data_IF_553135264269
#
_entry.id   IF_553135264269
#
_cell.length_a   1.000
_cell.length_b   1.000
_cell.length_c   1.000
_cell.angle_alpha   90.00
_cell.angle_beta   90.00
_cell.angle_gamma   90.00
#
_symmetry.space_group_name_H-M   'P 1'
#
loop_
_entity.id
_entity.type
_entity.pdbx_description
1 polymer ?
#
# COMPACT_ATOMS: atom_id res chain seq x y z
N UNK A 1 21.68 51.62 13.51
CA UNK A 1 23.39 51.92 13.74
C UNK A 1 24.10 51.29 13.45
N UNK A 2 24.77 51.40 12.25
CA UNK A 2 25.55 50.62 11.73
C UNK A 2 27.02 51.05 12.50
N UNK A 3 28.19 50.20 12.96
CA UNK A 3 29.52 50.59 12.97
C UNK A 3 30.34 48.94 12.74
N UNK A 4 31.30 48.82 12.18
CA UNK A 4 31.82 48.01 11.59
C UNK A 4 33.02 47.38 12.20
N UNK A 5 33.40 46.05 11.64
CA UNK A 5 35.25 46.16 11.23
C UNK A 5 35.59 44.93 12.55
N UNK A 6 37.06 44.85 11.90
CA UNK A 6 37.53 43.25 11.65
C UNK A 6 38.85 42.66 12.37
N UNK A 7 38.85 41.66 12.37
CA UNK A 7 40.61 41.02 11.69
C UNK A 7 40.74 39.89 11.79
N UNK A 8 41.67 39.61 10.70
CA UNK A 8 42.30 38.58 10.17
C UNK A 8 43.04 37.31 11.34
N UNK A 9 43.00 36.11 11.72
CA UNK A 9 44.90 35.75 11.30
C UNK A 9 44.43 34.52 11.23
N UNK A 10 45.39 34.08 9.85
CA UNK A 10 46.55 33.34 9.65
C UNK A 10 46.67 32.06 10.79
N UNK A 11 46.85 31.22 10.56
CA UNK A 11 48.04 29.95 10.69
C UNK A 11 48.46 28.67 10.98
N UNK A 12 48.95 28.84 9.89
CA UNK A 12 49.26 26.93 9.41
C UNK A 12 50.77 26.70 10.40
N UNK A 13 50.54 25.58 10.60
CA UNK A 13 51.01 25.15 11.10
C UNK A 13 51.48 23.49 10.86
N UNK A 14 52.55 23.37 9.77
CA UNK A 14 53.59 22.51 9.32
C UNK A 14 54.27 21.89 10.33
N UNK A 15 54.05 20.52 10.75
CA UNK A 15 54.81 19.84 11.56
C UNK A 15 54.22 18.39 11.93
N UNK A 16 54.66 17.08 11.71
CA UNK A 16 55.99 16.54 11.27
C UNK A 16 55.46 14.99 10.92
N UNK A 17 56.40 14.30 9.71
CA UNK A 17 56.32 13.04 9.54
C UNK A 17 57.11 12.37 11.12
N UNK A 18 56.38 11.20 11.53
CA UNK A 18 57.14 9.97 12.49
C UNK A 18 56.58 8.71 12.35
N UNK A 19 57.15 8.29 11.36
CA UNK A 19 56.82 6.57 10.89
C UNK A 19 57.43 5.87 12.53
N UNK A 20 56.30 5.16 12.96
CA UNK A 20 56.29 4.40 13.92
C UNK A 20 55.45 3.06 13.45
N UNK A 21 56.67 1.74 13.25
CA UNK A 21 55.68 0.83 12.66
C UNK A 21 55.04 0.51 14.30
N UNK A 22 53.67 0.65 14.20
CA UNK A 22 52.48 -0.04 15.10
C UNK A 22 52.02 -0.89 14.55
N UNK A 23 52.35 -2.47 14.21
CA UNK A 23 51.50 -3.64 13.78
C UNK A 23 50.20 -3.42 14.06
N UNK A 24 49.56 -2.22 14.13
CA UNK A 24 48.14 -2.64 13.93
C UNK A 24 47.47 -3.84 13.63
N UNK A 25 46.75 -4.73 14.54
CA UNK A 25 45.97 -5.68 13.55
C UNK A 25 44.97 -5.49 12.72
N UNK A 26 44.94 -6.23 11.69
CA UNK A 26 44.56 -5.59 10.18
C UNK A 26 42.89 -5.56 10.65
N UNK A 27 42.68 -4.70 9.57
CA UNK A 27 41.02 -4.27 9.18
C UNK A 27 40.05 -5.86 9.73
N UNK A 28 39.82 -6.05 10.68
CA UNK A 28 39.12 -6.75 11.27
C UNK A 28 37.47 -6.21 9.95
N UNK A 29 37.15 -6.94 9.14
CA UNK A 29 36.61 -7.08 8.28
C UNK A 29 35.15 -7.20 9.13
N UNK A 30 34.16 -6.17 8.87
CA UNK A 30 33.15 -5.50 9.66
C UNK A 30 32.25 -6.33 9.38
N UNK A 31 32.41 -7.88 9.97
CA UNK A 31 31.25 -9.16 9.70
C UNK A 31 29.97 -8.55 9.09
N UNK A 32 29.46 -8.73 7.97
CA UNK A 32 28.44 -8.40 7.22
C UNK A 32 27.36 -8.71 8.65
N UNK A 33 26.54 -7.46 9.11
CA UNK A 33 25.64 -7.67 9.91
C UNK A 33 24.25 -8.62 9.56
N UNK A 34 24.38 -8.85 8.24
CA UNK A 34 23.24 -9.76 8.02
C UNK A 34 23.32 -11.37 8.28
N UNK A 35 24.43 -11.30 9.11
CA UNK A 35 24.38 -12.94 9.42
C UNK A 35 23.63 -13.16 10.74
N UNK A 36 23.54 -12.19 11.86
CA UNK A 36 23.09 -12.40 13.26
C UNK A 36 21.78 -12.15 13.20
N UNK A 37 21.05 -11.07 11.89
CA UNK A 37 19.80 -11.42 11.53
C UNK A 37 19.03 -12.23 11.23
N UNK A 38 20.07 -13.47 10.59
CA UNK A 38 19.26 -14.37 9.65
C UNK A 38 19.55 -15.31 10.70
N UNK A 39 20.22 -15.70 11.68
CA UNK A 39 20.08 -16.65 12.36
C UNK A 39 18.89 -16.51 13.22
N UNK A 40 18.34 -14.90 13.87
CA UNK A 40 17.60 -15.01 14.80
C UNK A 40 16.48 -15.40 13.89
N UNK A 41 16.01 -15.36 12.66
CA UNK A 41 14.69 -15.42 11.84
C UNK A 41 14.67 -16.78 11.52
N UNK A 42 15.43 -17.72 11.47
CA UNK A 42 16.02 -18.95 11.34
C UNK A 42 14.43 -20.01 11.53
N UNK A 43 13.65 -20.24 10.87
CA UNK A 43 12.40 -20.61 11.60
C UNK A 43 10.81 -20.53 11.49
N UNK A 44 11.55 -19.42 11.53
CA UNK A 44 10.12 -18.12 12.03
C UNK A 44 9.42 -17.75 10.48
N UNK A 45 8.03 -17.80 10.76
CA UNK A 45 7.03 -17.51 9.67
C UNK A 45 5.89 -17.13 10.25
N UNK A 46 5.21 -16.40 9.44
CA UNK A 46 3.64 -15.98 9.44
C UNK A 46 2.82 -17.39 9.02
N UNK A 47 2.31 -17.68 10.20
CA UNK A 47 1.45 -19.08 10.34
C UNK A 47 -0.20 -19.08 9.57
N UNK A 48 -0.52 -17.66 9.72
CA UNK A 48 -1.84 -17.47 9.40
C UNK A 48 -1.85 -15.92 9.18
N UNK A 49 -2.55 -15.28 8.19
CA UNK A 49 -3.32 -14.30 7.88
C UNK A 49 -4.42 -14.31 6.91
N UNK A 50 -5.31 -13.67 8.31
CA UNK A 50 -6.79 -13.90 7.40
C UNK A 50 -6.96 -12.11 7.04
N UNK A 51 -8.38 -11.94 6.01
CA UNK A 51 -8.91 -10.97 5.62
C UNK A 51 -10.27 -11.18 5.97
N UNK A 52 -10.75 -10.56 7.18
CA UNK A 52 -12.12 -10.76 7.63
C UNK A 52 -13.32 -9.84 6.12
N UNK A 53 -12.53 -8.87 5.95
CA UNK A 53 -12.84 -8.39 4.83
C UNK A 53 -12.36 -6.72 4.67
N UNK A 54 -12.92 -5.78 3.92
CA UNK A 54 -12.65 -4.64 2.77
C UNK A 54 -13.11 -4.45 2.60
N UNK A 55 -13.64 -3.13 3.10
CA UNK A 55 -15.24 -2.29 2.18
C UNK A 55 -14.93 -0.77 2.10
N UNK A 56 -15.49 0.10 1.48
CA UNK A 56 -14.95 1.57 1.09
C UNK A 56 -16.42 1.98 1.15
N UNK A 57 -16.81 3.39 1.61
CA UNK A 57 -18.03 4.07 1.49
C UNK A 57 -17.35 5.75 2.09
N UNK A 58 -17.55 6.75 0.67
CA UNK A 58 -17.44 7.56 0.90
C UNK A 58 -15.95 8.23 0.84
N UNK A 59 -15.45 7.59 0.48
CA UNK A 59 -13.77 7.89 -0.05
C UNK A 59 -13.09 7.24 1.68
N UNK A 60 -14.12 6.22 2.21
CA UNK A 60 -13.47 5.72 3.61
C UNK A 60 -13.23 4.41 3.70
N UNK A 61 -11.60 3.68 3.44
CA UNK A 61 -11.14 2.18 3.21
C UNK A 61 -11.25 1.79 4.49
N UNK A 62 -12.38 0.82 4.84
CA UNK A 62 -11.86 -0.02 6.24
C UNK A 62 -11.68 -1.37 6.12
N UNK A 63 -10.92 -2.09 7.02
CA UNK A 63 -11.29 -3.79 7.18
C UNK A 63 -10.29 -4.05 8.63
N UNK A 64 -10.61 -5.56 8.45
CA UNK A 64 -9.95 -6.22 9.96
C UNK A 64 -9.85 -7.79 9.25
N UNK A 65 -8.99 -8.18 10.48
CA UNK A 65 -8.85 -9.69 9.76
C UNK A 65 -7.68 -10.06 11.52
N UNK A 66 -7.29 -10.98 11.23
CA UNK A 66 -6.55 -11.89 12.33
C UNK A 66 -4.86 -12.50 11.62
N UNK A 67 -3.85 -12.18 12.54
CA UNK A 67 -2.83 -12.88 11.74
C UNK A 67 -2.32 -13.59 13.26
N UNK A 68 -1.46 -14.88 12.99
CA UNK A 68 -0.35 -15.76 13.53
C UNK A 68 0.94 -16.13 12.98
N UNK A 69 1.91 -16.06 14.35
CA UNK A 69 3.33 -16.61 13.58
C UNK A 69 3.76 -17.75 13.93
N UNK A 70 4.73 -18.46 14.06
CA UNK A 70 5.72 -19.20 14.21
C UNK A 70 7.21 -19.09 14.86
N UNK A 71 7.13 -19.63 16.49
CA UNK A 71 8.46 -19.60 16.85
C UNK A 71 9.96 -19.67 16.15
N UNK A 72 10.90 -19.27 16.23
CA UNK A 72 11.19 -18.28 17.15
C UNK A 72 10.61 -16.70 17.69
N UNK A 73 9.71 -16.29 16.04
CA UNK A 73 9.07 -15.08 16.03
C UNK A 73 8.19 -14.96 17.37
N UNK A 74 8.37 -13.81 18.33
CA UNK A 74 7.77 -13.29 19.11
C UNK A 74 6.78 -11.82 18.76
N UNK A 75 6.80 -11.13 17.17
CA UNK A 75 6.38 -10.72 16.81
C UNK A 75 5.66 -10.17 15.53
N UNK A 76 5.06 -9.28 14.81
CA UNK A 76 4.76 -9.55 13.77
C UNK A 76 4.95 -7.87 13.10
N UNK A 77 5.54 -7.98 12.03
CA UNK A 77 4.77 -6.34 11.31
C UNK A 77 3.86 -6.64 10.32
N UNK A 78 3.30 -5.74 10.01
CA UNK A 78 2.45 -5.30 8.91
C UNK A 78 2.27 -4.27 8.24
N UNK A 79 2.42 -4.20 7.24
CA UNK A 79 2.21 -3.04 5.77
C UNK A 79 0.86 -3.34 5.07
N UNK A 80 0.31 -2.23 5.00
CA UNK A 80 -0.92 -2.20 4.50
C UNK A 80 -0.87 -1.06 3.28
N UNK A 81 -1.31 -1.67 2.23
CA UNK A 81 -1.01 -1.16 0.62
C UNK A 81 -2.51 -1.29 -0.08
N UNK A 82 -2.46 -0.07 -1.20
CA UNK A 82 -3.68 0.34 -1.66
C UNK A 82 -2.83 0.71 -3.48
N UNK A 83 -3.58 -0.07 -4.45
CA UNK A 83 -2.51 0.14 -5.92
C UNK A 83 -1.14 0.22 -4.90
N UNK A 84 -0.75 -1.08 -4.83
CA UNK A 84 0.64 -1.05 -4.35
C UNK A 84 1.58 -0.12 -3.78
N UNK A 85 0.84 1.07 -3.45
CA UNK A 85 1.44 2.01 -2.73
C UNK A 85 1.49 1.68 -0.57
N UNK A 86 2.59 2.08 -0.35
CA UNK A 86 2.49 1.69 1.63
C UNK A 86 1.48 3.03 1.89
N UNK A 87 0.52 2.55 2.48
CA UNK A 87 -0.30 3.48 3.23
C UNK A 87 0.31 3.59 4.80
N UNK A 88 0.46 2.72 5.51
CA UNK A 88 0.58 2.72 7.07
C UNK A 88 2.14 0.86 7.21
N UNK A 89 2.57 1.23 8.13
CA UNK A 89 3.28 -0.03 8.58
C UNK A 89 3.09 -0.12 10.29
N UNK A 90 2.40 -0.76 10.97
CA UNK A 90 2.12 -1.41 12.08
C UNK A 90 3.02 -2.71 12.97
N UNK A 91 3.99 -2.60 13.64
CA UNK A 91 4.76 -3.63 14.82
C UNK A 91 3.46 -3.64 15.57
N UNK A 92 3.23 -5.36 15.84
CA UNK A 92 2.51 -5.83 17.35
C UNK A 92 3.03 -6.94 17.39
N UNK A 93 3.43 -6.96 19.01
CA UNK A 93 3.83 -8.15 20.38
C UNK A 93 3.23 -9.65 20.22
N UNK A 94 3.17 -10.37 20.64
CA UNK A 94 2.58 -11.44 20.80
C UNK A 94 2.47 -12.40 19.40
N UNK A 95 2.55 -13.57 19.37
CA UNK A 95 2.56 -14.76 18.66
C UNK A 95 1.05 -14.81 17.80
N UNK A 96 -0.03 -14.19 18.10
CA UNK A 96 -1.00 -13.84 17.50
C UNK A 96 -1.90 -12.86 17.41
N UNK A 97 -2.72 -12.48 16.69
CA UNK A 97 -3.62 -11.25 17.27
C UNK A 97 -4.61 -10.80 16.32
N UNK A 98 -5.22 -9.97 16.31
CA UNK A 98 -6.26 -8.86 15.35
C UNK A 98 -5.44 -8.11 14.59
N UNK A 99 -5.91 -7.29 14.02
CA UNK A 99 -5.39 -6.34 12.72
C UNK A 99 -6.63 -5.31 12.24
N UNK A 100 -6.25 -3.88 12.44
CA UNK A 100 -7.38 -3.08 11.74
C UNK A 100 -6.83 -2.09 10.92
N UNK A 101 -7.83 -1.64 9.79
CA UNK A 101 -6.78 -0.63 8.77
C UNK A 101 -8.47 0.03 8.21
N UNK A 102 -7.99 1.43 8.76
CA UNK A 102 -8.91 2.59 8.07
C UNK A 102 -7.61 3.46 7.15
N UNK A 103 -8.90 4.09 6.18
CA UNK A 103 -7.70 5.46 5.94
C UNK A 103 -9.07 6.34 5.04
N UNK A 104 -9.06 7.32 5.55
CA UNK A 104 -9.86 8.55 4.14
C UNK A 104 -9.12 9.24 3.44
N UNK A 105 -9.92 9.28 2.01
CA UNK A 105 -9.27 9.99 0.88
C UNK A 105 -8.92 9.01 -0.31
N UNK A 106 -9.68 7.92 0.16
CA UNK A 106 -9.44 7.13 -1.18
C UNK A 106 -10.11 8.01 -2.34
N UNK A 107 -9.64 7.69 -3.46
CA UNK A 107 -10.14 8.02 -4.46
C UNK A 107 -11.72 7.25 -5.05
N UNK A 108 -12.51 8.18 -5.70
CA UNK A 108 -13.63 6.98 -6.10
C UNK A 108 -13.51 5.84 -7.53
N UNK A 109 -13.26 4.66 -7.23
CA UNK A 109 -13.42 3.44 -8.22
C UNK A 109 -12.63 2.69 -8.11
N UNK A 110 -12.21 1.28 -8.51
CA UNK A 110 -11.80 0.15 -8.01
C UNK A 110 -10.31 0.34 -7.53
N UNK A 111 -9.91 0.17 -6.39
CA UNK A 111 -8.85 -0.34 -5.70
C UNK A 111 -8.07 -1.70 -5.34
N UNK A 112 -7.25 -1.86 -5.62
CA UNK A 112 -6.50 -2.76 -5.08
C UNK A 112 -6.03 -2.79 -3.64
N UNK A 113 -7.10 -3.31 -2.59
CA UNK A 113 -5.78 -3.68 -1.19
C UNK A 113 -5.41 -4.40 -0.67
N UNK A 114 -4.08 -4.15 0.05
CA UNK A 114 -2.62 -5.67 0.26
C UNK A 114 -2.87 -5.34 1.66
N UNK A 115 -2.24 -6.51 2.30
CA UNK A 115 -1.73 -6.55 3.40
C UNK A 115 -0.18 -7.81 3.28
N UNK A 116 0.47 -7.44 3.70
CA UNK A 116 1.56 -7.80 3.83
C UNK A 116 2.10 -7.94 5.89
N UNK A 117 2.00 -9.47 6.22
CA UNK A 117 2.56 -9.81 7.58
C UNK A 117 4.00 -10.53 7.85
N UNK A 118 4.76 -9.66 8.04
CA UNK A 118 6.23 -10.60 8.66
C UNK A 118 6.08 -10.90 9.60
N UNK A 119 7.09 -12.23 9.92
CA UNK A 119 7.27 -12.69 11.41
C UNK A 119 8.66 -11.45 11.65
N UNK A 120 8.90 -11.14 13.49
CA UNK A 120 9.62 -9.81 13.50
C UNK A 120 10.24 -11.03 15.16
N UNK A 121 11.21 -10.99 15.27
CA UNK A 121 12.31 -11.39 16.73
C UNK A 121 12.08 -9.76 17.21
N UNK A 122 11.58 -10.02 18.81
CA UNK A 122 11.76 -8.64 19.77
C UNK A 122 12.37 -9.49 20.96
N UNK A 123 13.51 -8.74 20.62
CA UNK A 123 14.58 -9.31 21.74
C UNK A 123 14.16 -8.91 23.73
N UNK A 124 15.03 -9.56 24.90
CA UNK A 124 14.56 -8.99 25.72
C UNK A 124 14.74 -7.46 26.44
N UNK A 125 15.93 -6.92 25.15
CA UNK A 125 15.93 -5.42 25.39
C UNK A 125 14.88 -4.38 24.69
N UNK A 126 13.77 -5.32 23.91
CA UNK A 126 12.84 -4.52 23.34
C UNK A 126 13.32 -4.16 21.90
N UNK A 127 14.65 -4.22 21.34
CA UNK A 127 14.78 -4.45 19.60
C UNK A 127 13.93 -5.27 18.97
N UNK A 128 13.72 -4.96 18.01
CA UNK A 128 12.81 -5.39 17.03
C UNK A 128 13.55 -5.49 15.69
N UNK A 129 13.35 -6.41 15.35
CA UNK A 129 14.43 -7.67 14.55
C UNK A 129 13.11 -8.26 13.22
N UNK A 130 12.94 -7.74 12.32
CA UNK A 130 12.10 -8.33 10.82
C UNK A 130 12.35 -9.40 10.46
N UNK A 131 12.19 -10.30 10.28
CA UNK A 131 12.41 -11.33 9.42
C UNK A 131 12.33 -11.00 8.04
N UNK A 132 12.80 -10.74 7.31
CA UNK A 132 12.79 -10.42 5.68
C UNK A 132 13.19 -11.65 4.84
N UNK A 133 13.80 -12.44 5.06
CA UNK A 133 14.36 -13.59 4.46
C UNK A 133 13.19 -14.69 4.42
N UNK A 134 12.20 -14.74 5.50
CA UNK A 134 10.52 -15.59 5.51
C UNK A 134 9.78 -14.98 4.67
N UNK A 135 9.90 -14.27 4.22
CA UNK A 135 9.29 -13.55 3.04
C UNK A 135 7.82 -13.31 3.69
N UNK A 136 7.45 -12.54 3.24
CA UNK A 136 5.68 -12.09 4.18
C UNK A 136 4.98 -13.22 3.74
N UNK A 137 3.96 -12.99 4.46
CA UNK A 137 2.79 -13.68 3.99
C UNK A 137 1.97 -12.63 3.67
N UNK A 138 1.09 -12.37 2.32
CA UNK A 138 0.13 -11.57 1.69
C UNK A 138 -0.93 -11.94 1.40
N UNK A 139 -2.15 -11.29 1.79
CA UNK A 139 -3.88 -11.04 1.27
C UNK A 139 -3.78 -9.83 0.40
N UNK A 140 -4.55 -9.98 -0.58
CA UNK A 140 -5.05 -9.14 -1.40
C UNK A 140 -6.49 -9.21 -1.98
N UNK A 141 -7.23 -8.23 -1.64
CA UNK A 141 -8.80 -7.94 -2.17
C UNK A 141 -8.76 -6.52 -3.37
N UNK A 142 -10.23 -6.89 -4.02
CA UNK A 142 -10.00 -5.84 -4.57
C UNK A 142 -11.72 -4.78 -4.20
N UNK A 143 -11.92 -3.65 -3.82
CA UNK A 143 -12.86 -3.15 -3.46
C UNK A 143 -13.40 -1.83 -4.05
N UNK A 144 -14.36 -1.55 -4.41
CA UNK A 144 -14.96 -0.57 -5.19
C UNK A 144 -15.52 0.27 -4.48
N UNK A 145 -14.88 1.70 -4.97
CA UNK A 145 -15.85 2.96 -4.10
C UNK A 145 -16.59 3.58 -5.27
N UNK A 146 -17.66 3.74 -4.90
CA UNK A 146 -18.77 4.39 -6.41
C UNK A 146 -18.46 5.66 -6.38
N UNK A 147 -17.72 6.41 -7.49
CA UNK A 147 -17.97 7.90 -7.83
C UNK A 147 -19.39 8.64 -7.60
N UNK A 148 -18.86 9.19 -7.29
CA UNK A 148 -20.61 10.71 -7.81
C UNK A 148 -20.80 10.50 -9.41
N UNK A 149 -21.97 10.84 -9.82
CA UNK A 149 -22.36 11.26 -11.01
C UNK A 149 -21.48 12.57 -11.24
N UNK A 150 -21.21 12.98 -12.40
CA UNK A 150 -20.82 13.76 -13.10
C UNK A 150 -21.59 15.41 -12.43
N UNK A 151 -21.14 16.27 -12.20
CA UNK A 151 -21.90 17.65 -11.38
C UNK A 151 -22.65 17.74 -12.77
N UNK A 152 -24.00 18.00 -12.92
CA UNK A 152 -24.88 18.03 -14.24
C UNK A 152 -26.10 17.05 -14.38
N UNK A 153 -25.36 15.90 -13.62
CA UNK A 153 -26.45 14.63 -13.87
C UNK A 153 -27.07 14.14 -12.78
N UNK A 154 -28.61 14.71 -13.21
CA UNK A 154 -29.79 14.24 -12.12
C UNK A 154 -30.50 13.20 -13.01
N UNK A 155 -31.23 12.46 -11.69
CA UNK A 155 -32.17 11.68 -12.25
C UNK A 155 -33.31 12.09 -13.48
N UNK A 156 -33.38 13.76 -13.50
CA UNK A 156 -34.82 14.38 -14.42
C UNK A 156 -33.38 14.86 -15.72
N UNK A 157 -32.07 14.88 -15.41
CA UNK A 157 -30.77 15.11 -16.58
C UNK A 157 -30.13 14.12 -17.21
N UNK A 158 -30.17 13.30 -17.83
CA UNK A 158 -30.02 12.30 -18.44
C UNK A 158 -28.40 12.32 -19.50
N UNK A 159 -27.37 12.30 -18.51
CA UNK A 159 -26.19 12.22 -19.17
C UNK A 159 -25.98 11.29 -19.90
N UNK A 160 -25.71 11.45 -21.37
CA UNK A 160 -24.93 10.48 -22.25
C UNK A 160 -23.61 10.62 -21.70
N UNK A 161 -23.51 9.31 -20.98
CA UNK A 161 -22.18 9.09 -20.65
C UNK A 161 -21.74 7.94 -21.92
N UNK A 162 -20.48 8.99 -22.42
CA UNK A 162 -19.44 8.09 -23.62
C UNK A 162 -18.78 7.07 -23.17
N UNK A 163 -19.19 5.57 -23.10
CA UNK A 163 -18.05 4.62 -22.56
C UNK A 163 -16.71 4.91 -23.51
N UNK A 164 -16.02 4.85 -23.00
CA UNK A 164 -14.36 4.79 -23.84
C UNK A 164 -14.20 2.99 -23.65
N UNK A 165 -13.81 2.52 -24.52
CA UNK A 165 -13.79 1.09 -25.00
C UNK A 165 -12.38 0.32 -24.34
N UNK A 166 -11.93 0.88 -23.31
CA UNK A 166 -10.49 0.58 -22.36
C UNK A 166 -10.27 0.30 -20.97
N UNK A 167 -11.86 0.39 -20.49
CA UNK A 167 -11.92 -0.32 -19.01
C UNK A 167 -13.70 -1.17 -18.88
N UNK A 168 -13.70 -2.60 -18.63
CA UNK A 168 -14.82 -3.03 -18.38
C UNK A 168 -15.39 -2.41 -17.49
N UNK A 169 -16.54 -1.30 -17.91
CA UNK A 169 -17.75 -0.65 -16.53
C UNK A 169 -18.52 -0.32 -17.25
N UNK A 170 -19.66 -1.20 -17.47
CA UNK A 170 -20.82 -0.34 -17.80
C UNK A 170 -22.03 -0.08 -16.83
N UNK A 171 -22.35 0.69 -16.29
CA UNK A 171 -23.66 1.08 -15.43
C UNK A 171 -23.91 2.19 -16.30
N UNK A 172 -25.44 1.69 -16.76
CA UNK A 172 -26.42 2.71 -17.02
C UNK A 172 -27.26 2.95 -16.46
N UNK A 173 -27.65 4.25 -16.06
CA UNK A 173 -28.44 4.42 -14.71
C UNK A 173 -30.10 4.12 -14.85
N UNK A 174 -30.69 3.41 -13.85
CA UNK A 174 -31.36 3.01 -13.85
C UNK A 174 -32.08 1.36 -14.39
N UNK A 175 -30.62 0.39 -13.71
CA UNK A 175 -30.80 -1.15 -13.92
C UNK A 175 -30.89 -1.63 -15.17
N UNK A 176 -30.71 -0.38 -16.33
CA UNK A 176 -30.72 -1.48 -17.89
C UNK A 176 -28.72 -1.87 -17.78
N UNK A 177 -28.49 -2.87 -18.47
CA UNK A 177 -27.46 -3.63 -18.82
C UNK A 177 -27.59 -3.67 -20.36
N UNK A 178 -25.77 -2.72 -20.87
CA UNK A 178 -25.53 -2.98 -22.35
C UNK A 178 -24.56 -4.30 -21.86
N UNK A 179 -25.33 -5.74 -22.37
CA UNK A 179 -24.31 -6.43 -22.53
C UNK A 179 -23.60 -6.41 -23.95
N UNK A 180 -22.69 -7.50 -24.22
CA UNK A 180 -22.38 -7.09 -25.65
C UNK A 180 -22.68 -7.59 -27.01
N UNK A 181 -24.11 -8.44 -26.43
CA UNK A 181 -25.45 -8.44 -27.59
C UNK A 181 -26.19 -7.22 -27.01
N UNK A 182 -26.01 -6.19 -28.02
CA UNK A 182 -27.12 -5.42 -28.25
C UNK A 182 -28.51 -5.04 -28.29
N UNK A 183 -28.71 -5.70 -26.53
CA UNK A 183 -30.51 -5.42 -25.72
C UNK A 183 -30.31 -4.41 -24.51
N UNK A 184 -30.67 -3.81 -24.40
CA UNK A 184 -30.98 -2.36 -23.19
C UNK A 184 -32.22 -2.90 -22.52
N UNK A 185 -31.99 -3.36 -21.59
CA UNK A 185 -32.89 -4.06 -20.39
C UNK A 185 -34.40 -3.79 -20.60
N UNK A 186 -35.02 -2.73 -21.10
CA UNK A 186 -35.84 -1.39 -21.10
C UNK A 186 -36.28 -1.22 -22.98
N UNK A 187 -37.25 -2.00 -23.74
CA UNK A 187 -37.36 -1.17 -24.69
C UNK A 187 -36.95 0.08 -25.37
N UNK A 188 -35.31 -0.32 -25.74
CA UNK A 188 -34.49 0.83 -25.78
C UNK A 188 -33.32 0.24 -27.30
N UNK A 189 -33.09 1.18 -27.57
CA UNK A 189 -32.29 0.18 -28.85
C UNK A 189 -30.74 1.04 -28.52
N UNK A 190 -29.80 -0.18 -28.74
CA UNK A 190 -28.02 0.18 -28.45
C UNK A 190 -27.74 0.37 -30.07
N UNK A 191 -27.63 1.72 -29.68
CA UNK A 191 -26.81 2.15 -31.52
C UNK A 191 -25.54 1.79 -31.45
N UNK A 192 -24.79 1.51 -31.73
CA UNK A 192 -23.35 1.09 -31.77
C UNK A 192 -22.55 1.32 -32.85
N UNK A 193 -21.90 2.94 -32.22
CA UNK A 193 -20.73 3.75 -32.91
C UNK A 193 -19.37 3.08 -33.15
N UNK A 194 -18.54 3.13 -33.85
CA UNK A 194 -16.99 2.50 -33.79
C UNK A 194 -16.47 3.54 -32.49
N UNK A 195 -17.10 4.17 -31.69
CA UNK A 195 -16.43 4.90 -30.79
C UNK A 195 -17.19 5.20 -28.97
N UNK A 196 -18.24 4.63 -29.65
CA UNK A 196 -19.35 4.38 -28.18
C UNK A 196 -20.58 3.90 -28.32
N UNK A 197 -21.17 3.54 -27.35
CA UNK A 197 -22.36 2.56 -26.99
C UNK A 197 -23.53 3.85 -26.37
N UNK A 198 -24.38 4.17 -27.34
CA UNK A 198 -25.44 5.10 -27.02
C UNK A 198 -26.81 3.89 -26.54
N UNK A 199 -27.29 3.89 -25.14
CA UNK A 199 -28.91 3.41 -25.27
C UNK A 199 -30.10 4.97 -25.34
N UNK A 200 -30.79 4.57 -27.07
CA UNK A 200 -31.35 5.24 -26.73
C UNK A 200 -33.38 5.21 -26.41
N UNK A 201 -33.91 5.38 -25.64
CA UNK A 201 -34.90 5.01 -24.81
C UNK A 201 -36.06 5.67 -25.88
N UNK A 202 -36.90 5.04 -26.71
CA UNK A 202 -37.95 4.82 -27.00
C UNK A 202 -39.17 5.61 -26.73
N UNK A 203 -39.52 6.71 -26.35
CA UNK A 203 -40.55 7.33 -25.92
C UNK A 203 -41.76 6.91 -26.88
N UNK A 204 -42.86 6.31 -26.38
CA UNK A 204 -43.99 5.78 -26.97
C UNK A 204 -45.15 7.02 -26.16
#
# INVERSE_FOLDING_TARGET
MSFPLPFLLLGSLLVACGATPHEEPGLESAESSGEIGSALCSGSAVSVLTLGGISTYNGEMAGSGNWQITAPANGVRLEYFIDNVQQSIEDRPGSSGSWYFSRAGVPCGTHTFQVRAYPMVIDSSGNRTVCLTSGPRSLTQSVTESCPPPLGCNADNICNLSCSFDQDCYVCVQGAFCTNDSQCGRKGVCLRSSKSCMCVIEDL
#
